data_IF_215896044149
#
_entry.id   IF_215896044149
#
_cell.length_a   1.000
_cell.length_b   1.000
_cell.length_c   1.000
_cell.angle_alpha   90.00
_cell.angle_beta   90.00
_cell.angle_gamma   90.00
#
_symmetry.space_group_name_H-M   'P 1'
#
loop_
_entity.id
_entity.type
_entity.pdbx_description
1 polymer ?
#
# COMPACT_ATOMS: atom_id res chain seq x y z
N UNK A 1 6.94 -26.47 15.32
CA UNK A 1 8.89 -26.66 14.49
C UNK A 1 8.10 -26.33 12.95
N UNK A 2 7.54 -25.29 12.65
CA UNK A 2 7.43 -24.47 11.13
C UNK A 2 7.31 -22.57 11.53
N UNK A 3 8.66 -22.10 12.20
CA UNK A 3 9.04 -20.78 12.33
C UNK A 3 9.88 -20.53 11.30
N UNK A 4 9.64 -20.19 10.50
CA UNK A 4 10.84 -18.76 10.47
C UNK A 4 10.85 -18.28 8.56
N UNK A 5 9.89 -19.30 7.97
CA UNK A 5 9.94 -18.91 6.10
C UNK A 5 8.79 -17.98 5.90
N UNK A 6 8.45 -17.35 6.72
CA UNK A 6 6.90 -16.33 6.32
C UNK A 6 7.62 -14.72 6.57
N UNK A 7 8.70 -14.80 7.21
CA UNK A 7 9.51 -13.19 7.96
C UNK A 7 11.26 -13.68 7.16
N UNK A 8 11.95 -14.51 7.25
CA UNK A 8 13.12 -14.46 7.14
C UNK A 8 13.99 -15.74 6.23
N UNK A 9 14.64 -15.49 5.31
CA UNK A 9 14.74 -16.45 4.32
C UNK A 9 15.98 -16.08 3.34
N UNK A 10 16.91 -15.31 3.74
CA UNK A 10 18.29 -15.68 3.55
C UNK A 10 19.13 -17.06 3.13
N UNK A 11 19.09 -17.12 2.79
CA UNK A 11 19.42 -19.35 2.73
C UNK A 11 20.08 -19.31 1.15
N UNK A 12 21.34 -19.36 1.08
CA UNK A 12 22.15 -19.45 -0.26
C UNK A 12 21.65 -21.38 -0.58
N UNK A 13 21.17 -21.91 -1.81
CA UNK A 13 21.52 -23.24 -2.31
C UNK A 13 21.50 -23.23 -3.43
N UNK A 14 22.56 -23.67 -4.28
CA UNK A 14 23.07 -24.09 -5.74
C UNK A 14 22.18 -25.17 -6.64
N UNK A 15 21.79 -24.60 -7.67
CA UNK A 15 21.02 -25.33 -8.33
C UNK A 15 19.73 -26.42 -8.17
N UNK A 16 18.52 -25.75 -8.81
CA UNK A 16 17.57 -26.02 -8.86
C UNK A 16 16.41 -25.23 -9.07
N UNK A 17 15.79 -25.57 -9.80
CA UNK A 17 15.18 -24.47 -10.81
C UNK A 17 13.14 -24.14 -9.65
N UNK A 18 13.77 -23.38 -8.60
CA UNK A 18 12.47 -23.13 -7.75
C UNK A 18 11.56 -22.19 -8.74
N UNK A 19 10.44 -22.87 -8.85
CA UNK A 19 9.33 -21.38 -9.23
C UNK A 19 9.30 -21.07 -7.66
N UNK A 20 9.53 -20.12 -7.64
CA UNK A 20 9.98 -19.46 -6.54
C UNK A 20 8.49 -18.43 -6.44
N UNK A 21 7.95 -19.44 -5.75
CA UNK A 21 5.96 -18.72 -5.53
C UNK A 21 6.83 -17.37 -4.61
N UNK A 22 6.15 -16.54 -4.81
CA UNK A 22 6.44 -15.30 -4.09
C UNK A 22 5.96 -14.92 -2.78
N UNK A 23 6.33 -14.62 -1.39
CA UNK A 23 5.78 -14.57 -0.20
C UNK A 23 5.08 -13.92 0.51
N UNK A 24 4.32 -13.72 1.05
CA UNK A 24 3.66 -12.49 1.92
C UNK A 24 4.99 -11.64 1.62
N UNK A 25 6.20 -11.36 2.60
CA UNK A 25 6.82 -10.25 2.60
C UNK A 25 6.96 -9.78 1.48
N UNK A 26 7.61 -10.49 0.18
CA UNK A 26 7.85 -10.29 -0.95
C UNK A 26 7.09 -9.17 -1.74
N UNK A 27 5.71 -10.05 -1.89
CA UNK A 27 4.36 -9.42 -2.03
C UNK A 27 3.90 -7.70 -1.32
N UNK A 28 4.01 -7.64 -0.22
CA UNK A 28 4.02 -6.50 0.63
C UNK A 28 5.09 -5.91 -0.02
N UNK A 29 6.30 -5.87 -0.12
CA UNK A 29 7.50 -5.09 -0.58
C UNK A 29 7.29 -4.44 -1.83
N UNK A 30 6.85 -5.32 -2.28
CA UNK A 30 6.96 -5.50 -4.23
C UNK A 30 5.58 -4.34 -4.09
N UNK A 31 4.35 -4.65 -3.50
CA UNK A 31 3.28 -4.14 -3.55
C UNK A 31 3.06 -2.66 -3.36
N UNK A 32 3.87 -2.42 -1.73
CA UNK A 32 3.96 -0.78 -1.28
C UNK A 32 5.10 -0.62 -2.50
N UNK A 33 6.13 -0.75 -2.97
CA UNK A 33 7.47 -0.08 -3.92
C UNK A 33 6.66 0.91 -5.21
N UNK A 34 5.59 0.07 -5.59
CA UNK A 34 4.87 -0.02 -6.63
C UNK A 34 3.70 1.27 -6.55
N UNK A 35 3.12 1.31 -5.39
CA UNK A 35 2.19 2.09 -5.01
C UNK A 35 2.68 3.61 -4.50
N UNK A 36 4.02 3.56 -3.88
CA UNK A 36 4.80 4.15 -3.52
C UNK A 36 5.68 5.17 -4.80
N UNK A 37 5.66 4.09 -5.92
CA UNK A 37 6.55 5.14 -7.22
C UNK A 37 4.98 5.55 -8.18
N UNK A 38 4.00 4.84 -8.13
CA UNK A 38 2.56 5.67 -8.55
C UNK A 38 2.49 7.16 -7.60
N UNK A 39 2.67 7.04 -6.41
CA UNK A 39 2.09 8.05 -5.97
C UNK A 39 3.11 9.41 -5.60
N UNK A 40 4.93 8.69 -5.94
CA UNK A 40 5.62 9.92 -6.25
C UNK A 40 5.31 10.51 -8.11
N UNK A 41 5.21 9.74 -8.95
CA UNK A 41 4.77 9.87 -10.66
C UNK A 41 3.47 11.33 -10.14
N UNK A 42 2.90 10.51 -9.11
CA UNK A 42 1.29 11.61 -9.23
C UNK A 42 1.40 13.00 -8.61
N UNK A 43 2.64 13.13 -7.76
CA UNK A 43 2.89 14.58 -6.92
C UNK A 43 3.98 14.74 -8.10
N UNK A 44 4.54 14.13 -9.79
CA UNK A 44 5.21 14.86 -10.04
C UNK A 44 4.04 15.58 -11.09
N UNK A 45 3.04 15.00 -12.12
CA UNK A 45 2.16 15.36 -12.49
C UNK A 45 1.14 16.48 -11.91
N UNK A 46 1.12 16.63 -10.30
CA UNK A 46 0.16 17.74 -9.71
C UNK A 46 1.24 18.77 -9.79
N UNK A 47 2.85 19.02 -9.57
CA UNK A 47 3.42 19.77 -9.78
C UNK A 47 3.75 20.21 -11.16
N UNK A 48 3.33 19.70 -11.99
CA UNK A 48 3.12 19.82 -13.69
C UNK A 48 2.30 20.63 -14.08
N UNK A 49 0.59 20.41 -13.45
CA UNK A 49 -0.34 20.99 -13.55
C UNK A 49 -0.01 22.55 -13.20
N UNK A 50 -0.19 22.63 -11.82
CA UNK A 50 0.06 24.25 -10.65
C UNK A 50 1.46 25.01 -11.99
N UNK A 51 1.89 24.57 -12.62
CA UNK A 51 2.79 25.37 -13.42
C UNK A 51 1.99 25.60 -14.71
N UNK A 52 1.64 24.82 -15.02
CA UNK A 52 0.86 24.69 -16.28
C UNK A 52 -0.19 26.43 -16.11
N UNK A 53 -0.26 26.38 -15.48
CA UNK A 53 -1.37 27.79 -15.15
C UNK A 53 -0.37 29.19 -15.29
N UNK A 54 0.69 28.93 -15.02
CA UNK A 54 1.61 30.28 -15.35
C UNK A 54 2.08 29.96 -17.06
N UNK A 55 2.71 28.48 -17.51
CA UNK A 55 3.49 28.58 -18.53
C UNK A 55 2.65 27.89 -19.36
N UNK A 56 1.45 28.13 -19.79
CA UNK A 56 0.64 26.90 -20.42
C UNK A 56 1.21 25.22 -20.14
N UNK A 57 -0.04 24.59 -20.87
CA UNK A 57 0.48 22.86 -20.72
C UNK A 57 0.88 22.39 -21.76
N UNK A 58 2.13 21.41 -21.01
CA UNK A 58 2.59 20.60 -22.12
C UNK A 58 1.49 19.25 -21.80
N UNK A 59 0.63 18.98 -22.81
CA UNK A 59 -0.01 18.08 -22.68
C UNK A 59 0.66 16.69 -22.61
N UNK A 60 1.53 16.54 -23.76
CA UNK A 60 2.68 14.96 -24.18
C UNK A 60 3.06 14.70 -22.45
N UNK A 61 3.71 16.20 -22.05
CA UNK A 61 4.20 15.90 -20.58
C UNK A 61 3.80 14.90 -19.71
N UNK A 62 2.41 15.88 -19.42
CA UNK A 62 1.28 15.31 -18.28
C UNK A 62 1.25 14.11 -18.80
N UNK A 63 1.07 14.02 -20.32
CA UNK A 63 0.15 12.32 -19.99
C UNK A 63 1.37 11.12 -20.52
N UNK A 64 2.70 11.53 -20.35
CA UNK A 64 3.38 10.42 -20.21
C UNK A 64 3.61 10.07 -18.37
N UNK A 65 4.19 11.41 -17.92
CA UNK A 65 4.12 11.23 -16.02
C UNK A 65 2.22 10.62 -16.07
N UNK A 66 1.24 10.72 -16.16
CA UNK A 66 0.27 10.09 -15.65
C UNK A 66 0.20 8.72 -16.22
N UNK A 67 0.79 8.38 -17.16
CA UNK A 67 0.93 7.32 -17.91
C UNK A 67 1.75 6.31 -16.87
N UNK A 68 2.68 6.97 -16.50
CA UNK A 68 4.01 6.07 -15.55
C UNK A 68 3.38 5.99 -14.43
N UNK A 69 2.65 6.63 -13.68
CA UNK A 69 1.80 6.83 -12.42
C UNK A 69 0.68 5.68 -12.21
N UNK A 70 0.22 5.50 -13.54
CA UNK A 70 -1.14 4.31 -14.26
C UNK A 70 -0.02 3.30 -13.98
N UNK A 71 0.74 3.10 -14.82
CA UNK A 71 1.36 1.94 -14.99
C UNK A 71 2.32 1.12 -13.95
N UNK A 72 2.38 2.15 -12.71
CA UNK A 72 2.93 1.65 -10.85
C UNK A 72 2.08 1.28 -10.27
N UNK A 73 0.56 1.67 -10.73
CA UNK A 73 -0.45 1.79 -9.76
C UNK A 73 -1.17 0.06 -10.51
N UNK A 74 -1.29 0.03 -11.48
CA UNK A 74 -1.65 -1.54 -12.32
C UNK A 74 -0.50 -2.46 -11.45
N UNK A 75 0.32 -2.28 -11.85
CA UNK A 75 1.48 -3.35 -10.62
C UNK A 75 1.03 -3.30 -9.22
N UNK A 76 0.38 -2.14 -8.44
CA UNK A 76 0.26 -2.07 -7.16
C UNK A 76 -0.97 -3.42 -6.66
N UNK A 77 -1.59 -2.65 -7.30
CA UNK A 77 -3.11 -3.65 -7.64
C UNK A 77 -2.97 -5.02 -7.94
N UNK A 78 -2.50 -5.14 -9.15
CA UNK A 78 -1.78 -6.94 -9.21
C UNK A 78 -0.88 -7.40 -8.40
N UNK A 79 -0.17 -6.76 -7.12
CA UNK A 79 0.00 -7.46 -6.23
C UNK A 79 -0.40 -7.43 -4.78
N UNK A 80 -1.34 -6.60 -4.89
CA UNK A 80 -1.78 -6.71 -3.85
C UNK A 80 -3.22 -7.89 -3.57
N UNK A 81 -3.56 -7.75 -5.20
CA UNK A 81 -4.44 -9.24 -5.71
C UNK A 81 -4.01 -10.28 -5.57
N UNK A 82 -2.76 -10.13 -5.82
CA UNK A 82 -2.29 -11.86 -5.36
C UNK A 82 -1.85 -12.37 -3.91
N UNK A 83 -0.85 -10.77 -2.97
CA UNK A 83 -1.33 -10.70 -1.89
C UNK A 83 -2.43 -10.92 -1.11
N UNK A 84 -3.68 -10.77 -1.49
CA UNK A 84 -5.06 -10.91 -0.46
C UNK A 84 -5.12 -12.66 -1.31
N UNK A 85 -5.07 -13.41 -2.44
CA UNK A 85 -5.35 -14.43 -2.22
C UNK A 85 -4.32 -15.38 -1.54
N UNK A 86 -2.81 -15.02 -1.71
CA UNK A 86 -1.76 -15.68 -1.13
C UNK A 86 -2.69 -15.70 0.65
N UNK A 87 -2.79 -14.66 1.13
CA UNK A 87 -2.96 -14.67 2.67
C UNK A 87 -4.31 -15.43 2.90
N UNK A 88 -5.34 -15.03 2.17
CA UNK A 88 -6.28 -16.59 2.51
C UNK A 88 -6.00 -17.91 2.67
N UNK A 89 -4.98 -18.32 1.81
CA UNK A 89 -4.97 -19.78 1.95
C UNK A 89 -3.18 -20.22 2.98
N UNK A 90 -2.91 -18.68 3.38
CA UNK A 90 -1.60 -18.55 4.13
C UNK A 90 -2.05 -18.70 5.94
N UNK A 91 -1.73 -20.05 6.18
CA UNK A 91 -1.97 -19.97 7.98
C UNK A 91 -1.12 -19.16 8.70
N UNK A 92 -1.70 -18.43 9.48
CA UNK A 92 -0.87 -17.26 10.29
C UNK A 92 0.03 -18.28 11.54
N UNK A 93 0.61 -17.05 12.17
CA UNK A 93 1.79 -17.82 13.06
C UNK A 93 0.19 -17.14 14.34
N UNK A 94 -0.25 -18.38 15.01
CA UNK A 94 -1.35 -17.89 15.97
C UNK A 94 -0.96 -16.91 17.03
N UNK A 95 0.37 -16.92 17.66
CA UNK A 95 0.97 -16.46 18.76
C UNK A 95 1.06 -14.90 18.34
N UNK A 96 1.41 -14.52 17.20
CA UNK A 96 1.12 -13.07 16.30
C UNK A 96 -0.45 -12.53 16.38
N UNK A 97 -0.95 -13.39 15.49
CA UNK A 97 -2.51 -13.35 15.49
C UNK A 97 -3.15 -12.88 17.15
N UNK A 98 -2.88 -13.55 17.80
CA UNK A 98 -3.34 -13.66 19.09
C UNK A 98 -2.89 -12.23 19.79
N UNK A 99 -1.48 -11.47 19.62
CA UNK A 99 -1.13 -10.05 19.98
C UNK A 99 -1.64 -9.01 19.58
N UNK A 100 -2.03 -9.67 18.17
CA UNK A 100 -3.13 -8.54 17.54
C UNK A 100 -4.41 -8.23 18.62
N UNK A 101 -4.99 -9.25 18.89
CA UNK A 101 -6.12 -8.74 19.50
C UNK A 101 -5.94 -8.51 20.70
N UNK A 102 -4.68 -8.49 21.31
CA UNK A 102 -4.58 -7.82 22.58
C UNK A 102 -3.97 -6.51 22.91
N UNK A 103 -3.04 -5.99 21.62
CA UNK A 103 -2.26 -4.81 21.41
C UNK A 103 -3.24 -3.89 21.92
N UNK A 104 -1.93 -2.54 22.67
CA UNK A 104 -2.71 -1.59 22.87
C UNK A 104 -2.51 -0.32 21.77
N UNK A 105 -4.10 -0.78 21.10
CA UNK A 105 -3.94 0.63 20.27
C UNK A 105 -4.60 1.77 20.24
N UNK A 106 -5.04 1.96 21.76
CA UNK A 106 -5.37 3.25 21.84
C UNK A 106 -3.85 4.12 22.35
N UNK A 107 -3.38 3.49 23.20
CA UNK A 107 -2.26 4.00 23.82
C UNK A 107 -1.12 4.02 22.57
N UNK A 108 -0.83 3.14 21.57
CA UNK A 108 -0.18 3.24 20.50
C UNK A 108 -0.63 4.38 19.92
N UNK A 109 -1.54 4.97 18.75
CA UNK A 109 -2.36 5.96 18.58
C UNK A 109 -1.94 7.09 19.21
N UNK A 110 -2.56 7.32 20.40
CA UNK A 110 -1.94 8.71 21.04
C UNK A 110 -0.56 8.78 21.23
N UNK A 111 0.34 8.12 21.32
CA UNK A 111 1.64 8.07 21.76
C UNK A 111 2.24 8.11 20.54
N UNK A 112 1.99 8.06 19.02
CA UNK A 112 2.63 8.53 18.02
C UNK A 112 1.60 9.56 17.29
N UNK A 113 0.77 10.02 18.08
CA UNK A 113 0.06 11.35 17.21
C UNK A 113 -0.16 10.95 15.78
N UNK A 114 -1.03 9.82 15.40
CA UNK A 114 -1.44 9.24 14.19
C UNK A 114 -2.71 9.91 13.74
N UNK A 115 -2.91 9.57 12.61
CA UNK A 115 -4.08 10.36 12.21
C UNK A 115 -5.48 9.59 12.55
N UNK A 116 -6.20 9.45 13.39
CA UNK A 116 -6.98 8.62 13.85
C UNK A 116 -8.04 8.53 13.02
N UNK A 117 -8.28 8.59 12.08
CA UNK A 117 -9.28 8.32 11.39
C UNK A 117 -8.65 6.42 10.27
N UNK A 118 -7.58 7.28 9.87
CA UNK A 118 -6.88 6.13 9.30
C UNK A 118 -6.50 5.13 9.80
N UNK A 119 -6.21 5.28 11.10
CA UNK A 119 -5.60 4.28 12.38
C UNK A 119 -6.96 3.19 12.77
N UNK A 120 -8.25 4.37 12.71
CA UNK A 120 -9.45 3.65 13.23
C UNK A 120 -9.72 2.41 12.20
N UNK A 121 -9.35 2.37 10.76
CA UNK A 121 -9.58 1.79 10.00
C UNK A 121 -8.48 0.53 10.28
N UNK A 122 -7.43 0.55 10.49
CA UNK A 122 -6.37 -0.25 10.60
C UNK A 122 -6.62 -1.39 12.10
N UNK A 123 -7.15 -0.64 13.13
CA UNK A 123 -7.39 -1.57 14.28
C UNK A 123 -9.15 -2.40 13.79
N UNK A 124 -9.67 -1.40 13.20
CA UNK A 124 -11.07 -2.71 12.50
C UNK A 124 -10.98 -3.97 12.07
N UNK A 125 -9.37 -3.87 11.27
CA UNK A 125 -9.11 -5.35 11.19
C UNK A 125 -7.99 -6.20 12.03
N UNK A 126 -7.21 -5.26 12.43
CA UNK A 126 -6.31 -5.99 13.10
C UNK A 126 -6.40 -6.33 14.29
N UNK A 127 -7.42 -6.13 15.42
CA UNK A 127 -8.11 -6.13 16.47
C UNK A 127 -9.19 -7.52 16.64
N UNK A 128 -9.51 -7.69 15.22
CA UNK A 128 -10.32 -8.74 14.87
C UNK A 128 -9.08 -10.39 14.23
N UNK A 129 -8.51 -9.70 14.64
CA UNK A 129 -7.74 -10.99 13.97
C UNK A 129 -7.25 -10.61 12.20
N UNK A 130 -8.03 -9.96 11.23
CA UNK A 130 -8.54 -9.83 10.14
C UNK A 130 -7.68 -9.29 9.63
N UNK A 131 -6.06 -10.10 9.04
CA UNK A 131 -5.06 -9.80 8.23
C UNK A 131 -4.81 -9.95 6.96
N UNK A 132 -6.05 -10.66 7.04
CA UNK A 132 -6.45 -11.16 5.15
C UNK A 132 -7.61 -9.56 4.58
N UNK A 133 -8.67 -9.18 5.63
CA UNK A 133 -9.06 -8.30 5.11
C UNK A 133 -8.59 -6.72 5.30
N UNK A 134 -7.12 -6.60 6.19
CA UNK A 134 -6.75 -5.44 5.88
C UNK A 134 -5.68 -5.85 4.40
N UNK A 135 -5.50 -7.07 3.75
CA UNK A 135 -4.45 -6.33 2.26
C UNK A 135 -5.77 -6.21 1.45
N UNK A 136 -7.24 -7.02 1.58
CA UNK A 136 -8.26 -6.62 0.77
C UNK A 136 -8.51 -5.45 0.46
N UNK A 137 -8.13 -4.30 1.56
CA UNK A 137 -8.57 -3.13 1.73
C UNK A 137 -7.69 -2.52 0.92
N UNK A 138 -6.39 -3.05 1.11
CA UNK A 138 -5.57 -2.17 0.21
C UNK A 138 -5.64 -2.51 -0.92
N UNK A 139 -5.89 -3.54 -1.45
CA UNK A 139 -6.17 -4.09 -3.11
C UNK A 139 -7.38 -3.02 -3.15
N UNK A 140 -7.97 -2.96 -2.69
CA UNK A 140 -9.55 -1.90 -3.07
C UNK A 140 -9.33 -0.73 -3.18
N UNK A 141 -8.47 -0.26 -2.52
CA UNK A 141 -7.74 1.31 -2.43
C UNK A 141 -6.91 1.41 -3.92
N UNK A 142 -6.10 0.20 -3.93
CA UNK A 142 -5.36 0.76 -5.25
C UNK A 142 -6.62 0.52 -6.88
N UNK A 143 -7.70 -0.04 -6.49
CA UNK A 143 -9.26 -0.33 -7.62
C UNK A 143 -9.10 1.21 -7.71
N UNK A 144 -9.50 1.80 -6.52
CA UNK A 144 -10.57 3.05 -6.62
C UNK A 144 -9.02 4.17 -7.17
N UNK A 145 -8.21 3.91 -7.09
CA UNK A 145 -6.52 5.15 -7.18
C UNK A 145 -7.08 4.79 -8.84
N UNK A 146 -6.97 3.55 -9.14
CA UNK A 146 -6.63 3.43 -10.60
C UNK A 146 -8.01 4.00 -11.02
N UNK A 147 -8.95 3.54 -11.11
CA UNK A 147 -10.32 4.67 -11.92
C UNK A 147 -10.07 5.66 -11.95
N UNK A 148 -10.17 6.48 -10.31
CA UNK A 148 -9.89 7.65 -10.34
C UNK A 148 -8.81 8.49 -11.61
N UNK A 149 -7.27 7.76 -11.50
CA UNK A 149 -6.37 8.27 -12.15
C UNK A 149 -6.85 8.17 -13.80
N UNK A 150 -7.47 6.82 -14.08
CA UNK A 150 -8.01 6.96 -15.80
C UNK A 150 -9.07 7.73 -16.09
N UNK A 151 -10.00 8.09 -15.20
CA UNK A 151 -10.71 9.58 -15.21
C UNK A 151 -9.93 10.54 -15.60
N UNK A 152 -8.95 10.75 -14.67
CA UNK A 152 -8.22 12.24 -14.61
C UNK A 152 -7.06 11.83 -16.29
N UNK A 153 -7.21 10.59 -16.91
CA UNK A 153 -6.52 10.68 -18.27
C UNK A 153 -6.99 11.11 -19.13
N UNK A 154 -8.67 10.85 -19.13
CA UNK A 154 -9.51 11.39 -20.24
C UNK A 154 -9.71 12.60 -20.22
N UNK A 155 -9.27 13.19 -19.33
CA UNK A 155 -9.55 15.16 -19.26
C UNK A 155 -7.94 15.14 -19.89
N UNK A 156 -6.98 15.06 -20.16
CA UNK A 156 -6.05 14.77 -20.34
C UNK A 156 -5.82 14.68 -21.68
N UNK A 157 -6.01 13.21 -22.39
CA UNK A 157 -6.29 12.80 -23.61
C UNK A 157 -6.60 13.65 -24.02
N UNK A 158 -7.67 14.58 -24.09
CA UNK A 158 -8.72 15.52 -24.56
C UNK A 158 -8.36 17.01 -24.00
N UNK A 159 -6.94 17.34 -24.29
CA UNK A 159 -5.99 18.20 -23.76
C UNK A 159 -6.73 19.13 -23.05
N UNK A 160 -7.47 18.82 -22.02
CA UNK A 160 -7.88 19.59 -20.58
C UNK A 160 -7.53 19.46 -19.74
N UNK A 161 -7.12 20.47 -18.89
CA UNK A 161 -6.60 20.47 -17.58
C UNK A 161 -7.76 19.94 -16.24
N UNK A 162 -7.43 18.99 -15.91
CA UNK A 162 -8.55 18.29 -15.12
C UNK A 162 -8.72 19.09 -13.94
N UNK A 163 -9.85 18.95 -13.31
CA UNK A 163 -10.17 19.75 -11.90
C UNK A 163 -10.06 19.99 -10.58
N UNK A 164 -8.92 20.73 -10.26
CA UNK A 164 -7.60 20.32 -9.12
C UNK A 164 -8.47 20.13 -7.90
N UNK A 165 -10.03 20.07 -7.51
CA UNK A 165 -10.36 19.34 -6.71
C UNK A 165 -10.72 17.91 -6.56
N UNK A 166 -10.57 17.41 -7.91
CA UNK A 166 -10.53 16.05 -8.11
C UNK A 166 -8.68 15.29 -7.72
N UNK A 167 -7.84 16.78 -8.64
CA UNK A 167 -6.68 16.51 -7.95
C UNK A 167 -6.39 16.10 -6.67
N UNK A 168 -6.58 17.08 -5.93
CA UNK A 168 -6.64 17.03 -4.38
C UNK A 168 -7.29 16.00 -3.70
N UNK A 169 -8.66 15.50 -4.43
CA UNK A 169 -9.20 14.28 -3.21
C UNK A 169 -8.08 13.02 -3.79
N UNK A 170 -7.72 12.98 -4.84
CA UNK A 170 -7.15 11.94 -4.99
C UNK A 170 -5.98 11.86 -4.66
N UNK A 171 -5.12 12.96 -4.07
CA UNK A 171 -3.65 13.27 -3.52
C UNK A 171 -3.76 12.74 -1.69
N UNK A 172 -5.51 13.13 -1.86
CA UNK A 172 -5.85 12.87 0.01
C UNK A 172 -5.60 11.39 -0.07
N UNK A 173 -6.60 10.70 -0.87
CA UNK A 173 -6.85 9.12 -0.78
C UNK A 173 -5.35 8.41 -0.87
N UNK A 174 -4.39 8.57 -1.88
CA UNK A 174 -3.06 8.65 -1.98
C UNK A 174 -2.25 8.29 -0.33
N UNK A 175 -2.57 9.50 -0.23
CA UNK A 175 -1.66 9.52 1.47
C UNK A 175 -2.86 8.94 2.60
N UNK A 176 -3.98 8.88 2.72
CA UNK A 176 -4.40 7.52 3.60
C UNK A 176 -4.16 6.25 2.81
N UNK A 177 -4.06 6.21 1.96
CA UNK A 177 -3.85 4.35 2.19
C UNK A 177 -2.33 4.37 2.26
N UNK A 178 -1.53 5.27 2.10
CA UNK A 178 -0.11 5.31 2.42
C UNK A 178 -0.09 4.98 3.96
N UNK A 179 -0.64 5.79 4.95
CA UNK A 179 -0.59 6.09 6.39
C UNK A 179 -1.64 4.24 6.30
N UNK A 180 -1.97 4.33 5.66
CA UNK A 180 -2.99 2.74 6.58
C UNK A 180 -1.90 1.42 6.09
N UNK A 181 -1.08 1.41 5.03
CA UNK A 181 -0.35 0.53 5.10
C UNK A 181 1.12 0.52 6.00
N UNK A 182 1.70 2.43 6.26
CA UNK A 182 2.44 2.50 7.13
C UNK A 182 2.23 1.68 9.07
N UNK A 183 0.84 2.39 9.03
CA UNK A 183 0.07 2.59 10.36
C UNK A 183 0.09 0.15 11.07
N UNK A 184 0.07 -0.32 9.78
CA UNK A 184 -0.26 -1.77 9.16
C UNK A 184 1.06 -2.29 9.87
N UNK A 185 1.77 -1.98 9.47
CA UNK A 185 3.30 -2.49 9.17
C UNK A 185 4.04 -1.97 10.58
N UNK A 186 3.74 -0.86 11.35
CA UNK A 186 4.16 -0.59 12.25
C UNK A 186 3.70 -1.22 13.79
N UNK A 187 2.54 -1.42 13.77
CA UNK A 187 1.78 -2.45 14.26
C UNK A 187 2.40 -4.13 14.16
N UNK A 188 2.63 -4.44 13.33
CA UNK A 188 3.55 -5.68 12.98
C UNK A 188 4.79 -5.52 13.55
N UNK A 189 5.48 -4.41 13.17
CA UNK A 189 6.97 -4.28 13.71
C UNK A 189 7.30 -4.63 15.64
N UNK A 190 6.06 -3.49 16.15
CA UNK A 190 5.81 -3.56 17.97
C UNK A 190 5.75 -5.04 18.19
N UNK A 191 4.55 -5.60 17.82
CA UNK A 191 4.43 -7.22 17.83
C UNK A 191 5.85 -8.05 17.63
N UNK A 192 6.58 -8.20 16.87
CA UNK A 192 7.48 -8.89 16.63
C UNK A 192 8.76 -8.36 17.58
N UNK A 193 8.78 -7.13 17.92
CA UNK A 193 9.41 -6.22 19.12
C UNK A 193 9.28 -7.44 20.31
N UNK A 194 7.65 -7.43 20.53
CA UNK A 194 7.20 -7.78 22.00
C UNK A 194 7.97 -9.58 22.31
N UNK A 195 7.59 -10.31 20.96
CA UNK A 195 7.92 -12.02 21.02
C UNK A 195 9.62 -11.83 21.08
N UNK A 196 10.07 -11.58 20.39
CA UNK A 196 12.00 -11.42 20.77
C UNK A 196 12.82 -11.06 21.98
N UNK A 197 11.43 -10.17 22.40
CA UNK A 197 12.30 -10.26 23.96
C UNK A 197 12.13 -11.10 25.32
N UNK A 198 10.62 -11.66 25.39
CA UNK A 198 9.39 -12.46 25.61
C UNK A 198 11.29 -13.84 25.92
N UNK A 199 12.04 -14.69 25.13
CA UNK A 199 12.69 -15.46 25.38
C UNK A 199 14.16 -15.24 25.55
#
# INVERSE_FOLDING_TARGET
NYSDISYDGDGSSEDGKRSSTPTIKILVIQGAGCFLKSHSDFQLFLNKIELAELNGADFIELQDILNAAINSMECANTTYFNLKNLAADTPYNQEVIEQLRTFDYDGFLEGKGLNAAVFSRVKGFLIKRDVTGAYESMFLDTVDLLDRLNQIKQDIDNNKIPDISKLWELNQEYSDTLFFGQYTAAIFFEIHGIIKYKY
#
